data_IF_130245791677
#
_entry.id   IF_130245791677
#
_cell.length_a   1.000
_cell.length_b   1.000
_cell.length_c   1.000
_cell.angle_alpha   90.00
_cell.angle_beta   90.00
_cell.angle_gamma   90.00
#
_symmetry.space_group_name_H-M   'P 1'
#
loop_
_entity.id
_entity.type
_entity.pdbx_description
1 polymer ?
#
# COMPACT_ATOMS: atom_id res chain seq x y z
N UNK A 1 18.26 42.39 -28.22
CA UNK A 1 19.24 41.23 -28.28
C UNK A 1 19.84 40.92 -26.51
N UNK A 2 20.02 41.89 -25.79
CA UNK A 2 20.93 41.51 -24.33
C UNK A 2 19.48 41.42 -23.51
N UNK A 3 18.69 41.96 -23.33
CA UNK A 3 17.55 41.78 -22.84
C UNK A 3 16.75 40.14 -23.50
N UNK A 4 16.46 39.69 -24.35
CA UNK A 4 15.89 38.71 -24.93
C UNK A 4 16.66 37.14 -24.05
N UNK A 5 18.60 37.50 -24.46
CA UNK A 5 19.17 36.85 -24.01
C UNK A 5 18.85 36.61 -22.35
N UNK A 6 19.13 37.61 -21.18
CA UNK A 6 19.01 37.58 -20.60
C UNK A 6 17.44 36.59 -19.76
N UNK A 7 16.49 37.08 -20.49
CA UNK A 7 15.04 36.64 -19.93
C UNK A 7 15.20 34.75 -20.36
N UNK A 8 16.45 34.93 -21.65
CA UNK A 8 16.21 32.99 -21.64
C UNK A 8 17.43 32.49 -20.40
N UNK A 9 18.56 33.07 -20.21
CA UNK A 9 19.42 32.78 -18.90
C UNK A 9 18.21 32.61 -17.73
N UNK A 10 17.62 33.36 -17.03
CA UNK A 10 16.25 33.50 -16.69
C UNK A 10 15.36 32.03 -16.15
N UNK A 11 15.07 31.97 -17.22
CA UNK A 11 14.32 31.34 -17.88
C UNK A 11 14.40 29.68 -17.14
N UNK A 12 15.71 29.61 -18.26
CA UNK A 12 16.42 28.24 -17.80
C UNK A 12 17.26 27.84 -16.42
N UNK A 13 16.95 28.89 -15.33
CA UNK A 13 17.57 28.93 -14.31
C UNK A 13 16.51 28.44 -13.27
N UNK A 14 15.60 28.80 -13.95
CA UNK A 14 14.28 28.51 -13.10
C UNK A 14 14.13 26.84 -13.51
N UNK A 15 14.16 26.81 -14.33
CA UNK A 15 14.16 25.19 -15.02
C UNK A 15 14.76 24.75 -14.55
N UNK A 16 16.25 24.72 -13.86
CA UNK A 16 17.29 24.05 -13.45
C UNK A 16 16.84 23.78 -11.68
N UNK A 17 16.01 25.17 -11.23
CA UNK A 17 16.15 24.64 -9.57
C UNK A 17 14.84 24.32 -9.81
N UNK A 18 13.79 24.07 -10.67
CA UNK A 18 12.93 22.88 -10.67
C UNK A 18 13.34 21.78 -10.55
N UNK A 19 14.76 21.44 -11.47
CA UNK A 19 14.72 20.19 -11.68
C UNK A 19 15.77 19.73 -10.46
N UNK A 20 16.35 20.23 -10.16
CA UNK A 20 17.28 20.04 -8.47
C UNK A 20 16.34 19.96 -7.24
N UNK A 21 14.98 20.91 -7.14
CA UNK A 21 14.22 20.50 -6.33
C UNK A 21 13.81 19.15 -6.11
N UNK A 22 13.19 18.62 -7.74
CA UNK A 22 12.53 17.72 -7.98
C UNK A 22 13.86 16.01 -7.77
N UNK A 23 14.82 16.37 -7.98
CA UNK A 23 15.39 15.63 -7.62
C UNK A 23 16.17 15.62 -6.05
N UNK A 24 16.64 16.60 -5.51
CA UNK A 24 16.59 16.40 -3.86
C UNK A 24 15.62 16.72 -2.88
N UNK A 25 14.09 16.22 -3.70
CA UNK A 25 12.99 16.55 -2.47
C UNK A 25 12.06 15.60 -2.78
N UNK A 26 12.31 14.43 -2.10
CA UNK A 26 11.25 13.60 -2.50
C UNK A 26 9.91 13.67 -2.27
N UNK A 27 9.00 13.13 -2.75
CA UNK A 27 7.37 13.32 -2.20
C UNK A 27 7.17 11.96 -1.46
N UNK A 28 6.71 11.90 -0.25
CA UNK A 28 6.03 10.66 -0.04
C UNK A 28 4.94 9.73 -0.92
N UNK A 29 4.97 9.20 -0.74
CA UNK A 29 4.05 8.43 -1.97
C UNK A 29 3.35 7.00 -1.33
N UNK A 30 2.37 6.20 -1.64
CA UNK A 30 1.78 5.09 -0.88
C UNK A 30 2.28 4.38 -2.19
N UNK A 31 2.96 3.37 -1.59
CA UNK A 31 3.60 1.91 -2.46
C UNK A 31 3.38 0.67 -1.83
N UNK A 32 3.32 -0.43 -2.64
CA UNK A 32 2.98 -1.80 -2.36
C UNK A 32 4.14 -2.44 -2.58
N UNK A 33 4.42 -2.76 -1.13
CA UNK A 33 5.70 -3.30 -0.64
C UNK A 33 5.47 -4.72 -1.70
N UNK A 34 4.24 -5.37 -0.95
CA UNK A 34 4.26 -6.50 -1.36
C UNK A 34 1.99 -6.89 -1.58
N UNK A 35 2.24 -7.73 -2.68
CA UNK A 35 0.69 -7.96 -2.60
C UNK A 35 0.28 -9.76 -3.35
N UNK A 36 -0.21 -10.61 -2.43
CA UNK A 36 -0.27 -11.99 -2.85
C UNK A 36 -1.42 -12.01 -3.86
N UNK A 37 -1.87 -10.65 -4.41
CA UNK A 37 -3.25 -11.02 -5.53
C UNK A 37 -2.45 -11.91 -6.75
N UNK A 38 -3.02 -12.87 -6.51
CA UNK A 38 -2.60 -14.14 -7.71
C UNK A 38 -4.10 -14.11 -8.45
N UNK A 39 -4.18 -13.88 -9.58
CA UNK A 39 -5.41 -13.45 -10.50
C UNK A 39 -6.28 -15.29 -10.52
N UNK A 40 -4.98 -16.23 -9.94
CA UNK A 40 -5.87 -17.50 -9.82
C UNK A 40 -6.77 -17.62 -8.70
N UNK A 41 -6.66 -17.26 -7.60
CA UNK A 41 -7.39 -17.02 -6.75
C UNK A 41 -9.50 -17.27 -6.95
N UNK A 42 -9.35 -15.94 -8.16
CA UNK A 42 -11.30 -16.22 -8.62
C UNK A 42 -11.48 -17.55 -9.07
N UNK A 43 -10.33 -18.15 -9.72
CA UNK A 43 -11.00 -19.65 -10.13
C UNK A 43 -11.40 -20.80 -9.67
N UNK A 44 -10.61 -20.62 -7.86
CA UNK A 44 -10.53 -21.25 -7.21
C UNK A 44 -11.09 -21.50 -6.02
N UNK A 45 -11.90 -20.67 -5.58
CA UNK A 45 -12.51 -19.88 -4.51
C UNK A 45 -13.29 -21.00 -3.69
N UNK A 46 -13.39 -22.46 -4.34
CA UNK A 46 -13.85 -23.26 -3.51
C UNK A 46 -12.26 -24.23 -2.96
N UNK A 47 -11.14 -24.07 -3.16
CA UNK A 47 -10.11 -24.63 -2.65
C UNK A 47 -9.24 -24.19 -1.85
N UNK A 48 -9.40 -22.45 -1.58
CA UNK A 48 -8.49 -21.54 -0.73
C UNK A 48 -9.08 -22.14 0.58
N UNK A 49 -8.05 -22.16 1.38
CA UNK A 49 -8.52 -22.53 2.65
C UNK A 49 -8.82 -21.45 3.75
N UNK A 50 -10.09 -21.57 4.56
CA UNK A 50 -10.71 -20.91 5.35
C UNK A 50 -9.17 -20.66 6.49
N UNK A 51 -8.85 -19.64 7.30
CA UNK A 51 -8.05 -19.88 8.61
C UNK A 51 -8.86 -19.11 9.67
N UNK A 52 -9.30 -19.93 10.35
CA UNK A 52 -9.48 -19.90 11.83
C UNK A 52 -11.01 -19.53 11.79
N UNK A 53 -11.55 -19.16 13.08
CA UNK A 53 -12.90 -18.32 13.17
C UNK A 53 -12.42 -17.14 13.78
N UNK A 54 -12.56 -15.74 13.69
CA UNK A 54 -12.59 -15.00 14.41
C UNK A 54 -14.02 -14.17 15.06
N UNK A 55 -14.38 -14.80 16.22
CA UNK A 55 -15.83 -14.41 16.90
C UNK A 55 -15.23 -13.76 18.56
N UNK A 56 -15.95 -13.34 19.15
CA UNK A 56 -16.11 -12.63 20.87
C UNK A 56 -14.76 -13.21 21.48
N UNK A 57 -14.81 -14.50 21.44
CA UNK A 57 -13.77 -15.38 22.30
C UNK A 57 -12.56 -15.79 21.65
N UNK A 58 -12.12 -15.55 20.05
CA UNK A 58 -11.24 -16.09 19.49
C UNK A 58 -10.81 -15.24 18.44
N UNK A 59 -9.69 -14.76 18.85
CA UNK A 59 -9.08 -13.85 17.94
C UNK A 59 -7.80 -14.19 16.85
N UNK A 60 -7.68 -13.55 15.97
CA UNK A 60 -6.56 -14.04 15.07
C UNK A 60 -5.09 -13.29 15.61
N UNK A 61 -4.17 -13.47 14.90
CA UNK A 61 -3.11 -13.37 15.41
C UNK A 61 -2.08 -13.36 13.71
N UNK A 62 -1.51 -12.13 12.99
CA UNK A 62 -0.59 -12.53 12.19
C UNK A 62 1.18 -11.67 12.36
N UNK A 63 1.44 -12.18 12.57
CA UNK A 63 2.87 -12.03 12.81
C UNK A 63 3.90 -11.64 11.38
N UNK A 64 5.09 -10.68 11.21
CA UNK A 64 5.71 -10.16 10.47
C UNK A 64 6.86 -9.31 10.80
N UNK A 65 8.23 -9.31 10.07
CA UNK A 65 9.12 -8.34 10.00
C UNK A 65 8.79 -7.31 9.27
N UNK A 66 9.71 -6.18 9.63
CA UNK A 66 9.99 -4.77 8.63
C UNK A 66 10.83 -4.21 8.94
N UNK A 67 12.25 -3.70 8.09
CA UNK A 67 12.96 -2.89 7.94
C UNK A 67 12.59 -1.68 7.59
N UNK A 68 12.89 -0.68 8.39
CA UNK A 68 12.86 0.55 8.03
C UNK A 68 11.84 1.34 6.81
N UNK A 69 10.40 0.83 7.21
CA UNK A 69 9.63 1.33 6.52
C UNK A 69 7.85 1.53 7.43
N UNK A 70 7.33 3.02 6.56
CA UNK A 70 6.63 3.37 7.40
C UNK A 70 5.43 2.40 6.65
N UNK A 71 4.16 1.70 7.71
CA UNK A 71 3.10 1.20 7.58
C UNK A 71 2.31 2.31 7.04
N UNK A 72 1.52 2.14 5.76
CA UNK A 72 0.22 2.55 5.43
C UNK A 72 -0.72 2.02 5.31
N UNK A 73 -1.25 0.66 5.55
CA UNK A 73 -2.60 -0.02 5.65
C UNK A 73 -1.76 -1.53 4.96
N UNK A 74 -2.90 -2.37 5.64
CA UNK A 74 -2.65 -4.22 5.12
C UNK A 74 -3.59 -3.58 4.81
N UNK A 75 -4.09 -4.61 3.36
CA UNK A 75 -5.13 -5.38 2.82
C UNK A 75 -5.30 -6.80 3.21
N UNK A 76 -6.50 -7.26 3.46
CA UNK A 76 -6.68 -8.98 4.22
C UNK A 76 -8.11 -9.16 3.18
N UNK A 77 -8.01 -10.81 3.42
CA UNK A 77 -9.07 -11.07 2.53
C UNK A 77 -9.87 -11.85 3.11
N UNK A 78 -10.94 -11.73 4.06
CA UNK A 78 -11.94 -11.90 4.71
C UNK A 78 -12.82 -12.53 4.31
N UNK A 79 -13.22 -14.20 4.55
CA UNK A 79 -14.09 -14.78 4.81
C UNK A 79 -15.52 -14.75 5.40
N UNK A 80 -16.76 -14.09 5.66
CA UNK A 80 -18.25 -14.05 6.35
C UNK A 80 -18.99 -15.07 5.54
N UNK A 81 -19.15 -16.18 6.45
CA UNK A 81 -20.29 -16.86 6.10
C UNK A 81 -21.57 -17.03 7.23
N UNK A 82 -22.35 -16.67 6.51
CA UNK A 82 -23.89 -15.92 7.26
C UNK A 82 -24.54 -15.38 6.66
N UNK A 83 -25.58 -14.44 6.72
CA UNK A 83 -26.48 -13.20 6.68
C UNK A 83 -26.67 -11.62 7.40
N UNK A 84 -25.90 -12.64 8.48
CA UNK A 84 -26.46 -11.14 9.49
C UNK A 84 -25.12 -10.52 9.39
N UNK A 85 -25.29 -9.05 9.39
CA UNK A 85 -24.45 -8.24 9.44
C UNK A 85 -23.86 -7.53 10.60
N UNK A 86 -24.28 -8.03 11.66
CA UNK A 86 -23.88 -7.44 13.28
C UNK A 86 -22.66 -7.54 13.44
N UNK A 87 -22.17 -6.77 14.75
CA UNK A 87 -20.25 -7.00 14.80
C UNK A 87 -19.69 -6.54 14.15
N UNK A 88 -18.20 -6.54 14.32
CA UNK A 88 -17.35 -5.41 14.24
C UNK A 88 -15.82 -6.33 14.51
N UNK A 89 -14.55 -6.52 13.79
CA UNK A 89 -13.37 -6.61 13.77
C UNK A 89 -13.02 -5.71 14.18
N UNK A 90 -12.25 -5.01 15.50
CA UNK A 90 -11.10 -4.53 15.78
C UNK A 90 -9.71 -5.11 15.27
N UNK A 91 -9.17 -4.18 14.74
CA UNK A 91 -7.42 -4.33 14.10
C UNK A 91 -6.53 -3.47 14.71
N UNK A 92 -5.79 -4.40 15.49
CA UNK A 92 -4.72 -3.63 16.53
C UNK A 92 -3.25 -3.71 15.79
N UNK A 93 -2.27 -2.81 15.15
CA UNK A 93 -1.13 -3.29 15.25
C UNK A 93 -0.27 -2.69 16.30
N UNK A 94 0.15 -3.96 16.66
CA UNK A 94 1.54 -3.79 17.63
C UNK A 94 3.05 -3.77 16.79
N UNK A 95 3.98 -2.99 17.20
CA UNK A 95 5.44 -3.05 17.13
C UNK A 95 6.02 -3.54 18.37
N UNK A 96 6.80 -4.58 18.60
CA UNK A 96 7.64 -5.25 19.93
C UNK A 96 6.71 -5.05 20.81
N UNK A 97 4.80 -5.62 20.86
CA UNK A 97 3.91 -5.41 21.67
C UNK A 97 3.72 -4.05 22.29
N UNK A 98 4.32 -3.09 21.37
CA UNK A 98 3.26 -1.74 21.88
C UNK A 98 2.59 -1.40 20.07
N UNK A 99 1.16 -0.87 21.02
CA UNK A 99 0.35 -0.37 20.32
C UNK A 99 0.92 0.76 18.89
N UNK A 100 1.10 0.58 17.95
CA UNK A 100 1.31 1.77 16.87
C UNK A 100 0.07 1.95 16.04
N UNK A 101 -0.88 1.15 15.71
CA UNK A 101 -2.23 1.79 15.12
C UNK A 101 -3.23 0.58 15.15
N UNK A 102 -4.42 1.40 14.88
CA UNK A 102 -5.67 0.53 15.55
C UNK A 102 -6.70 1.46 14.41
N UNK A 103 -7.54 -0.21 14.13
CA UNK A 103 -8.68 0.08 12.59
C UNK A 103 -9.72 -0.42 12.99
N UNK A 104 -10.75 -0.45 12.30
CA UNK A 104 -12.11 -1.06 13.02
C UNK A 104 -12.72 -1.45 11.71
N UNK A 105 -13.39 -2.50 11.56
CA UNK A 105 -14.28 -2.49 10.08
C UNK A 105 -14.98 -3.66 10.30
N UNK A 106 -16.61 -3.30 10.03
CA UNK A 106 -17.62 -3.56 10.40
C UNK A 106 -18.01 -5.43 9.70
N UNK A 107 -18.62 -5.98 10.10
CA UNK A 107 -19.09 -7.37 9.24
C UNK A 107 -20.41 -6.77 7.88
N UNK A 108 -21.41 -5.66 7.99
CA UNK A 108 -21.43 -5.04 6.74
C UNK A 108 -20.50 -4.62 5.51
N UNK A 109 -19.70 -3.98 5.66
CA UNK A 109 -18.36 -4.05 5.14
C UNK A 109 -17.91 -5.08 4.48
N UNK A 110 -17.51 -6.15 5.43
CA UNK A 110 -17.56 -7.37 5.04
C UNK A 110 -17.65 -8.05 4.07
N UNK A 111 -19.22 -8.17 4.30
CA UNK A 111 -20.43 -8.74 3.52
C UNK A 111 -20.19 -7.98 2.17
N UNK A 112 -20.62 -6.51 1.98
CA UNK A 112 -20.73 -6.00 1.15
C UNK A 112 -19.10 -6.03 -0.25
N UNK A 113 -18.25 -6.00 0.57
CA UNK A 113 -17.47 -6.17 -0.20
C UNK A 113 -16.71 -7.74 -0.82
N UNK A 114 -17.83 -8.67 -0.55
CA UNK A 114 -18.56 -10.40 -1.22
C UNK A 114 -18.88 -9.86 -2.21
N UNK A 115 -18.56 -10.67 -3.23
CA UNK A 115 -19.48 -11.35 -4.33
C UNK A 115 -19.36 -12.47 -4.40
N UNK A 116 -20.53 -13.15 -5.20
CA UNK A 116 -20.56 -14.73 -5.24
C UNK A 116 -19.22 -15.03 -6.00
N UNK A 117 -18.82 -14.35 -7.45
CA UNK A 117 -17.78 -14.45 -8.33
C UNK A 117 -16.45 -14.02 -7.82
N UNK A 118 -16.47 -13.06 -6.85
CA UNK A 118 -14.97 -12.96 -6.47
C UNK A 118 -14.72 -12.56 -4.79
N UNK A 119 -13.21 -12.80 -4.22
CA UNK A 119 -12.57 -12.55 -3.40
C UNK A 119 -12.08 -11.26 -3.37
N UNK A 120 -12.51 -10.38 -2.50
CA UNK A 120 -12.20 -8.88 -2.69
C UNK A 120 -11.46 -8.87 -1.40
N UNK A 121 -10.38 -7.54 -1.60
CA UNK A 121 -9.57 -7.01 -0.28
C UNK A 121 -9.95 -6.05 0.50
N UNK A 122 -10.34 -6.31 1.89
CA UNK A 122 -10.35 -5.42 2.80
C UNK A 122 -9.60 -4.35 2.70
N UNK A 123 -8.80 -3.59 2.96
CA UNK A 123 -7.94 -2.53 3.15
C UNK A 123 -8.37 -2.15 4.86
N UNK A 124 -7.15 -2.28 5.76
CA UNK A 124 -7.11 -1.70 7.01
C UNK A 124 -6.74 -0.75 6.96
N UNK A 125 -6.44 0.85 7.68
CA UNK A 125 -5.79 2.18 7.59
C UNK A 125 -4.81 2.21 8.82
N UNK A 126 -3.64 1.44 8.66
CA UNK A 126 -3.16 0.84 10.13
C UNK A 126 -1.86 1.64 10.19
N UNK A 127 -2.59 2.99 9.64
CA UNK A 127 -1.29 4.14 8.87
C UNK A 127 0.18 4.11 10.31
N UNK A 128 0.87 3.81 10.51
CA UNK A 128 2.30 4.29 11.29
C UNK A 128 2.77 5.56 11.31
N UNK A 129 3.46 6.19 12.23
CA UNK A 129 3.17 7.98 12.47
C UNK A 129 4.71 7.75 11.38
N UNK A 130 5.51 6.83 11.76
CA UNK A 130 7.30 6.94 10.84
C UNK A 130 7.82 6.02 10.54
N UNK A 131 8.92 5.68 10.12
CA UNK A 131 9.92 4.64 9.64
C UNK A 131 10.38 4.05 11.02
N UNK A 132 9.92 2.41 10.80
CA UNK A 132 10.85 1.77 12.39
C UNK A 132 10.63 0.57 11.32
N UNK A 133 11.29 -0.24 12.21
CA UNK A 133 12.07 -1.25 12.16
C UNK A 133 12.00 -2.70 13.20
N UNK A 134 11.50 -3.83 12.96
CA UNK A 134 10.96 -4.87 14.58
C UNK A 134 9.82 -5.52 13.91
N UNK A 135 9.85 -6.40 14.91
CA UNK A 135 8.94 -7.86 15.20
C UNK A 135 7.04 -6.79 15.24
N UNK A 136 6.53 -7.22 14.03
CA UNK A 136 4.90 -6.47 14.09
C UNK A 136 4.14 -7.57 14.31
N UNK A 137 2.89 -7.43 15.03
CA UNK A 137 1.71 -8.31 15.49
C UNK A 137 0.39 -7.86 14.88
N UNK A 138 -0.17 -8.14 14.01
CA UNK A 138 -1.37 -7.70 13.87
C UNK A 138 -2.49 -8.50 14.36
N UNK A 139 -3.70 -8.02 15.50
CA UNK A 139 -4.38 -8.48 16.20
C UNK A 139 -5.73 -7.94 15.42
N UNK A 140 -6.42 -9.46 15.64
CA UNK A 140 -7.81 -9.37 15.04
C UNK A 140 -9.15 -9.84 15.86
N UNK A 141 -9.66 -9.07 16.37
CA UNK A 141 -10.54 -9.19 17.57
C UNK A 141 -12.13 -9.48 17.36
N UNK A 142 -12.80 -9.96 17.57
CA UNK A 142 -14.08 -10.03 16.84
C UNK A 142 -14.74 -9.01 18.64
N UNK A 143 -15.95 -8.27 17.74
CA UNK A 143 -16.64 -7.64 18.97
C UNK A 143 -18.47 -7.98 18.53
N UNK A 144 -18.96 -8.31 19.35
CA UNK A 144 -20.74 -8.68 18.85
C UNK A 144 -20.79 -9.53 17.91
N UNK A 145 -20.05 -10.66 17.61
CA UNK A 145 -20.11 -11.41 16.47
C UNK A 145 -20.67 -12.36 16.82
N UNK A 146 -21.80 -13.17 16.36
CA UNK A 146 -22.47 -13.89 16.68
C UNK A 146 -21.66 -15.50 16.30
N UNK A 147 -22.13 -16.30 17.59
CA UNK A 147 -21.10 -17.80 17.42
C UNK A 147 -21.68 -18.97 16.33
N UNK A 148 -22.47 -18.08 15.62
CA UNK A 148 -23.49 -18.95 14.11
C UNK A 148 -22.29 -18.28 13.22
N UNK A 149 -21.84 -17.41 13.38
CA UNK A 149 -21.34 -16.43 12.45
C UNK A 149 -19.35 -16.76 12.22
N UNK A 150 -19.18 -17.17 11.10
CA UNK A 150 -17.53 -17.41 10.48
C UNK A 150 -17.42 -16.47 9.88
N UNK A 151 -16.01 -15.54 10.52
CA UNK A 151 -15.41 -14.72 10.29
C UNK A 151 -13.89 -15.53 9.79
N UNK A 152 -13.68 -15.74 8.66
CA UNK A 152 -12.21 -16.41 8.70
C UNK A 152 -11.14 -15.07 7.59
N UNK A 153 -9.83 -15.47 7.31
CA UNK A 153 -9.38 -15.11 6.77
C UNK A 153 -9.11 -16.28 5.57
N UNK A 154 -9.03 -15.75 4.34
CA UNK A 154 -8.54 -16.96 2.81
C UNK A 154 -7.21 -17.05 3.15
N UNK A 155 -6.44 -18.11 3.07
CA UNK A 155 -4.81 -18.99 3.39
C UNK A 155 -4.50 -18.81 1.84
N UNK A 156 -3.49 -18.52 1.83
CA UNK A 156 -2.15 -19.53 0.79
C UNK A 156 -1.81 -20.75 0.97
N UNK A 157 -1.56 -21.37 0.02
CA UNK A 157 -0.49 -22.39 -0.08
C UNK A 157 0.45 -22.69 -0.64
N UNK A 158 0.55 -21.06 -0.95
CA UNK A 158 2.19 -20.95 -1.93
C UNK A 158 2.63 -19.80 -0.64
N UNK A 159 3.90 -20.13 0.07
CA UNK A 159 4.22 -19.44 0.78
C UNK A 159 5.42 -18.35 0.44
N UNK A 160 4.82 -17.34 0.17
CA UNK A 160 5.81 -15.58 0.44
C UNK A 160 6.28 -15.11 1.28
N UNK A 161 5.73 -15.88 2.57
CA UNK A 161 6.38 -15.88 4.04
C UNK A 161 6.49 -14.20 4.57
N UNK A 162 5.84 -13.44 4.33
CA UNK A 162 5.88 -11.74 4.81
C UNK A 162 5.03 -11.69 5.82
N UNK A 163 3.95 -12.76 6.03
CA UNK A 163 2.96 -12.48 7.02
C UNK A 163 2.58 -14.11 7.31
N UNK A 164 3.00 -14.38 8.69
CA UNK A 164 2.71 -16.05 9.35
C UNK A 164 1.69 -15.91 9.92
N UNK A 165 0.48 -16.26 9.89
CA UNK A 165 -0.74 -16.69 10.82
C UNK A 165 -0.62 -17.69 11.69
N UNK A 166 -0.67 -16.91 13.08
CA UNK A 166 -0.52 -18.04 14.30
C UNK A 166 -1.37 -18.46 15.11
N UNK A 167 -2.54 -18.75 14.68
CA UNK A 167 -3.17 -19.62 14.76
C UNK A 167 -3.84 -20.79 14.07
N UNK A 168 -3.53 -20.62 13.15
CA UNK A 168 -3.97 -22.08 12.30
C UNK A 168 -3.98 -23.47 12.87
N UNK A 169 -4.98 -23.96 12.93
CA UNK A 169 -5.11 -25.46 13.05
C UNK A 169 -5.04 -25.97 12.04
N UNK A 170 -4.60 -25.74 10.98
CA UNK A 170 -3.98 -26.69 9.84
C UNK A 170 -2.40 -26.35 9.08
N UNK A 171 -1.69 -27.62 9.44
CA UNK A 171 -0.35 -28.07 9.29
C UNK A 171 -0.30 -27.68 7.93
N UNK A 172 -1.55 -27.58 6.89
CA UNK A 172 -1.53 -27.42 5.22
C UNK A 172 -1.66 -25.92 4.97
N UNK A 173 -1.40 -24.99 5.97
CA UNK A 173 -1.50 -23.20 5.07
C UNK A 173 -0.22 -23.21 5.42
N UNK A 174 0.30 -22.23 4.54
CA UNK A 174 1.87 -21.66 4.72
C UNK A 174 1.66 -20.44 5.53
N UNK A 175 0.72 -19.33 4.77
CA UNK A 175 0.09 -17.99 4.68
C UNK A 175 -1.06 -17.80 4.68
N UNK A 176 -1.38 -16.56 4.31
CA UNK A 176 -2.81 -15.56 3.93
C UNK A 176 -2.50 -15.32 3.01
N UNK A 177 -3.41 -14.21 2.58
CA UNK A 177 -4.08 -13.78 0.94
C UNK A 177 -3.60 -12.27 1.79
N UNK A 178 -2.83 -11.44 1.33
CA UNK A 178 -3.00 -10.43 1.86
C UNK A 178 -1.89 -9.08 1.06
N UNK A 179 -2.30 -8.01 0.98
CA UNK A 179 -1.13 -6.72 0.44
C UNK A 179 -0.33 -5.88 1.46
N UNK A 180 0.63 -5.21 1.44
CA UNK A 180 1.70 -4.42 2.60
C UNK A 180 1.62 -3.15 1.56
N UNK A 181 0.80 -1.95 2.40
CA UNK A 181 1.34 -1.16 2.02
C UNK A 181 2.01 -0.22 2.82
N UNK A 182 3.49 0.58 2.00
CA UNK A 182 3.90 1.41 2.52
C UNK A 182 3.93 2.77 1.83
N UNK A 183 4.66 3.81 2.92
CA UNK A 183 4.85 4.98 2.65
C UNK A 183 6.37 5.00 2.43
N UNK A 184 6.65 5.41 0.91
CA UNK A 184 8.12 5.41 0.27
C UNK A 184 8.13 7.09 -0.10
N UNK A 185 9.48 7.35 -0.05
CA UNK A 185 9.87 8.55 -0.72
C UNK A 185 9.87 8.56 -2.29
N UNK A 186 9.51 8.97 -3.09
CA UNK A 186 9.71 8.43 -4.53
C UNK A 186 10.02 10.53 -5.46
N UNK A 187 10.76 10.23 -6.10
CA UNK A 187 10.84 11.44 -7.02
C UNK A 187 9.96 11.15 -8.41
N UNK A 188 9.08 11.56 -8.49
CA UNK A 188 7.75 11.26 -9.27
C UNK A 188 8.31 12.18 -10.60
N UNK A 189 8.85 13.38 -10.25
CA UNK A 189 8.64 14.61 -11.29
C UNK A 189 10.00 14.97 -11.76
N UNK A 190 10.91 13.83 -11.58
CA UNK A 190 12.46 13.95 -11.96
C UNK A 190 12.28 13.86 -13.58
N UNK A 191 11.51 13.15 -14.54
CA UNK A 191 11.58 12.88 -16.00
C UNK A 191 10.71 14.15 -16.71
N UNK A 192 10.28 14.43 -16.15
CA UNK A 192 8.86 15.73 -15.89
C UNK A 192 10.00 16.71 -16.44
N UNK A 193 10.36 17.28 -15.16
CA UNK A 193 11.32 18.32 -15.51
C UNK A 193 12.58 18.38 -15.60
N UNK A 194 13.32 17.28 -15.73
CA UNK A 194 14.45 17.00 -17.35
C UNK A 194 13.95 16.75 -18.38
N UNK A 195 12.52 16.49 -18.88
CA UNK A 195 11.87 16.70 -20.10
C UNK A 195 11.90 18.43 -20.20
N UNK A 196 11.01 19.15 -19.65
CA UNK A 196 11.17 20.85 -19.78
C UNK A 196 12.07 21.56 -19.67
N UNK A 197 13.44 21.22 -19.13
CA UNK A 197 14.71 21.34 -19.15
C UNK A 197 15.76 20.94 -20.38
N UNK A 198 15.62 20.33 -20.64
CA UNK A 198 16.01 19.60 -22.21
C UNK A 198 15.19 20.92 -23.28
N UNK A 199 13.90 20.86 -23.25
CA UNK A 199 13.18 21.45 -24.03
C UNK A 199 13.24 22.90 -24.02
N UNK A 200 13.58 23.32 -22.37
CA UNK A 200 13.97 24.79 -22.53
C UNK A 200 15.33 25.36 -23.23
N UNK A 201 16.47 24.52 -23.05
CA UNK A 201 17.71 24.43 -23.46
C UNK A 201 17.49 24.77 -24.78
N UNK A 202 17.00 23.41 -25.44
CA UNK A 202 16.94 23.46 -27.13
C UNK A 202 16.67 24.84 -27.93
N UNK A 203 15.11 25.17 -27.45
CA UNK A 203 14.41 26.29 -27.77
C UNK A 203 15.35 27.72 -27.68
N UNK A 204 15.98 27.53 -26.36
CA UNK A 204 17.02 28.97 -26.24
C UNK A 204 18.25 28.79 -27.02
N UNK A 205 18.91 27.34 -27.40
CA UNK A 205 19.49 27.29 -28.45
C UNK A 205 19.45 28.08 -29.99
N UNK A 206 18.14 27.39 -30.31
CA UNK A 206 17.61 27.74 -31.64
C UNK A 206 17.11 29.40 -31.32
N UNK A 207 16.25 29.70 -30.63
CA UNK A 207 16.23 31.75 -30.66
C UNK A 207 17.71 32.07 -30.65
N UNK A 208 18.82 31.62 -30.13
CA UNK A 208 20.07 32.25 -29.93
C UNK A 208 21.18 32.18 -31.16
N UNK A 209 20.71 31.42 -32.07
CA UNK A 209 21.67 30.50 -33.70
C UNK A 209 20.51 31.21 -34.38
N UNK A 210 19.31 32.05 -34.74
CA UNK A 210 18.33 32.46 -34.95
C UNK A 210 19.21 34.45 -35.43
N UNK A 211 18.92 34.58 -34.20
CA UNK A 211 19.47 35.48 -33.57
C UNK A 211 20.82 36.16 -34.15
N UNK A 212 21.97 34.98 -34.20
CA UNK A 212 23.25 35.49 -34.68
C UNK A 212 23.50 35.76 -36.51
N UNK A 213 22.34 34.30 -37.22
CA UNK A 213 22.16 34.57 -37.89
C UNK A 213 21.95 35.73 -38.98
N UNK A 214 21.10 36.37 -38.20
CA UNK A 214 19.89 37.66 -38.94
C UNK A 214 21.37 38.94 -38.66
N UNK A 215 22.37 38.82 -37.70
CA UNK A 215 23.40 39.90 -37.94
C UNK A 215 24.60 39.51 -38.78
N UNK A 216 25.00 38.69 -39.57
CA UNK A 216 25.77 38.33 -40.63
C UNK A 216 24.96 39.28 -42.28
#
# INVERSE_FOLDING_TARGET
>A
MKKIRNILICINLVFVLCFLAALFVPVERKDTLYSSTDASIYDKKSMIPKLGAITDSRDAEIRFDLYDKQIYGIGLYFCVDGTDEEGEIKCTLKLNDQVVAEDTVTIRELVATQSNTSINETELYLKTSEKQSGKYTLLLQGENISPEKRVALYGSRNADHMLSYVNANSDNVADIFYSLEVMEPQHPYIWMTAMILAMSLLFSYLIYSDMKEKKQ
#
